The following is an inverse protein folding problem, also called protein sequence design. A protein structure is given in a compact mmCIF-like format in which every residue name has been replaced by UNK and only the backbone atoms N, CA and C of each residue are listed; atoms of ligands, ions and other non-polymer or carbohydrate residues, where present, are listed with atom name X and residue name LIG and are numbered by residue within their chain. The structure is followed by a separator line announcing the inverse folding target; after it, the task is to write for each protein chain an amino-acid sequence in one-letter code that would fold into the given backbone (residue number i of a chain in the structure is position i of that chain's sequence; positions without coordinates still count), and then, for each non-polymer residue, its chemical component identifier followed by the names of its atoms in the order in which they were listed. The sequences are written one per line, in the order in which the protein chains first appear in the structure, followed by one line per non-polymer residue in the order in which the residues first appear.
data_IF_579523389041
#
_entry.id   IF_579523389041
#
_cell.length_a   1.000
_cell.length_b   1.000
_cell.length_c   1.000
_cell.angle_alpha   90.00
_cell.angle_beta   90.00
_cell.angle_gamma   90.00
#
_symmetry.space_group_name_H-M   'P 1'
#
loop_
_entity.id
_entity.type
_entity.pdbx_description
1 polymer ?
#
# COMPACT_ATOMS: atom_id res chain seq x y z
N UNK A 1 -19.78 13.39 -6.23
CA UNK A 1 -18.70 13.24 -7.47
C UNK A 1 -17.98 12.87 -6.33
N UNK A 2 -17.25 13.13 -5.60
CA UNK A 2 -16.19 12.43 -4.59
C UNK A 2 -16.42 10.76 -4.34
N UNK A 3 -17.57 10.49 -3.90
CA UNK A 3 -18.09 9.12 -3.29
C UNK A 3 -18.33 8.69 -4.67
N UNK A 4 -18.47 8.92 -5.73
CA UNK A 4 -18.07 7.88 -7.15
C UNK A 4 -16.54 7.34 -6.97
N UNK A 5 -15.51 8.71 -7.06
CA UNK A 5 -14.13 8.70 -6.84
C UNK A 5 -13.75 7.36 -5.99
N UNK A 6 -13.89 7.48 -4.59
CA UNK A 6 -14.00 6.90 -3.94
C UNK A 6 -14.20 5.06 -3.69
N UNK A 7 -15.52 4.95 -4.37
CA UNK A 7 -15.83 3.19 -4.96
C UNK A 7 -15.26 3.05 -5.59
N UNK A 8 -14.74 4.22 -7.14
CA UNK A 8 -13.63 3.49 -8.30
C UNK A 8 -12.58 2.95 -8.21
N UNK A 9 -12.03 4.12 -6.61
CA UNK A 9 -10.59 3.51 -5.56
C UNK A 9 -10.02 2.36 -5.17
N UNK A 10 -11.67 1.77 -4.80
CA UNK A 10 -11.73 0.52 -4.38
C UNK A 10 -12.15 -0.46 -4.95
N UNK A 11 -12.79 -0.71 -6.14
CA UNK A 11 -12.94 -1.43 -7.45
C UNK A 11 -11.49 -1.28 -7.93
N UNK A 12 -10.89 -0.48 -8.48
CA UNK A 12 -9.18 -0.52 -8.91
C UNK A 12 -8.60 -1.08 -8.42
N UNK A 13 -8.56 -1.10 -6.83
CA UNK A 13 -7.82 -2.35 -5.94
C UNK A 13 -8.00 -3.52 -6.11
N UNK A 14 -9.70 -3.75 -6.05
CA UNK A 14 -9.82 -5.01 -6.44
C UNK A 14 -8.99 -5.75 -7.87
N UNK A 15 -9.44 -5.04 -8.99
CA UNK A 15 -9.00 -5.16 -10.45
C UNK A 15 -7.52 -5.75 -10.77
N UNK A 16 -6.86 -4.41 -10.02
CA UNK A 16 -4.80 -4.43 -10.27
C UNK A 16 -4.95 -5.60 -9.61
N UNK A 17 -5.17 -5.88 -8.07
CA UNK A 17 -4.23 -6.92 -6.97
C UNK A 17 -4.54 -8.16 -7.77
N UNK A 18 -5.99 -8.67 -7.96
CA UNK A 18 -6.60 -9.91 -8.26
C UNK A 18 -6.08 -9.91 -9.65
N UNK A 19 -6.79 -9.37 -11.21
CA UNK A 19 -6.28 -9.62 -12.22
C UNK A 19 -4.78 -9.33 -12.80
N UNK A 20 -4.21 -8.53 -11.41
CA UNK A 20 -2.33 -8.11 -11.77
C UNK A 20 -2.03 -9.63 -11.58
N UNK A 21 -1.74 -9.90 -10.44
CA UNK A 21 -1.67 -11.64 -9.70
C UNK A 21 -1.65 -12.48 -10.83
N UNK A 22 -2.97 -12.48 -11.24
CA UNK A 22 -3.45 -13.60 -12.14
C UNK A 22 -2.43 -13.66 -13.28
N UNK A 23 -2.90 -12.56 -14.53
CA UNK A 23 -2.49 -12.43 -15.35
C UNK A 23 -1.06 -11.81 -15.88
N UNK A 24 -0.11 -11.16 -15.11
CA UNK A 24 0.94 -10.59 -15.26
C UNK A 24 1.52 -11.17 -13.90
N UNK A 25 1.65 -11.39 -12.82
CA UNK A 25 2.81 -11.47 -11.84
C UNK A 25 2.74 -13.22 -11.74
N UNK A 26 1.86 -14.44 -11.86
CA UNK A 26 2.49 -15.62 -11.90
C UNK A 26 2.48 -16.14 -13.36
N UNK A 27 2.46 -15.36 -13.91
CA UNK A 27 2.88 -15.54 -15.63
C UNK A 27 4.58 -15.20 -15.46
N UNK A 28 4.96 -13.69 -15.19
CA UNK A 28 6.13 -13.37 -15.24
C UNK A 28 6.75 -14.42 -14.51
N UNK A 29 6.60 -14.57 -13.22
CA UNK A 29 7.77 -16.24 -12.17
C UNK A 29 7.62 -17.17 -12.94
N UNK A 30 6.55 -17.79 -13.80
CA UNK A 30 7.11 -18.63 -14.67
C UNK A 30 8.24 -18.85 -15.88
N UNK A 31 8.50 -17.71 -16.15
CA UNK A 31 10.13 -17.51 -16.76
C UNK A 31 11.12 -17.72 -15.67
N UNK A 32 11.80 -18.41 -15.83
CA UNK A 32 13.20 -18.59 -15.16
C UNK A 32 14.20 -17.67 -15.25
N UNK A 33 13.76 -16.20 -16.15
CA UNK A 33 15.02 -15.22 -16.47
C UNK A 33 14.79 -13.86 -15.53
N UNK A 34 14.10 -14.00 -14.40
CA UNK A 34 14.58 -13.29 -13.30
C UNK A 34 15.94 -12.97 -12.77
N UNK A 35 16.62 -11.96 -12.28
CA UNK A 35 17.71 -11.63 -12.00
C UNK A 35 17.66 -12.06 -10.48
N UNK A 36 18.83 -12.93 -10.05
CA UNK A 36 19.02 -13.57 -8.83
C UNK A 36 19.46 -13.14 -7.92
N UNK A 37 18.99 -12.71 -7.11
CA UNK A 37 19.43 -11.86 -5.64
C UNK A 37 19.50 -12.25 -4.48
N UNK A 38 20.72 -12.57 -3.83
CA UNK A 38 20.51 -13.94 -2.36
C UNK A 38 20.79 -15.00 -3.00
N UNK A 39 20.79 -15.47 -4.38
CA UNK A 39 21.54 -17.08 -4.81
C UNK A 39 20.30 -16.95 -5.32
N UNK A 40 18.86 -16.77 -5.81
CA UNK A 40 17.73 -17.31 -5.97
C UNK A 40 17.01 -16.34 -6.53
N UNK A 41 16.09 -16.20 -7.36
CA UNK A 41 14.73 -15.16 -8.35
C UNK A 41 13.87 -15.24 -6.80
N UNK A 42 13.73 -15.59 -5.41
CA UNK A 42 12.73 -15.86 -4.40
C UNK A 42 12.69 -14.45 -4.20
N UNK A 43 13.42 -13.96 -3.67
CA UNK A 43 13.51 -12.44 -3.13
C UNK A 43 13.01 -11.48 -4.38
N UNK A 44 13.62 -11.49 -5.35
CA UNK A 44 13.05 -10.82 -6.51
C UNK A 44 11.45 -11.18 -6.67
N UNK A 45 10.96 -11.71 -6.76
CA UNK A 45 9.73 -12.49 -6.74
C UNK A 45 8.89 -11.80 -5.62
N UNK A 46 9.19 -12.06 -4.78
CA UNK A 46 8.33 -11.24 -3.25
C UNK A 46 8.69 -9.85 -3.21
N UNK A 47 9.75 -9.14 -3.53
CA UNK A 47 9.36 -7.69 -3.79
C UNK A 47 8.68 -7.55 -5.10
N UNK A 48 8.60 -7.67 -5.94
CA UNK A 48 7.56 -7.69 -6.93
C UNK A 48 6.27 -8.03 -6.75
N UNK A 49 5.96 -8.62 -5.71
CA UNK A 49 4.38 -9.15 -5.47
C UNK A 49 4.04 -8.06 -4.18
N UNK A 50 5.15 -7.41 -3.38
CA UNK A 50 4.92 -6.25 -2.50
C UNK A 50 4.85 -5.03 -3.17
N UNK A 51 5.48 -5.17 -4.23
CA UNK A 51 5.39 -3.73 -5.08
C UNK A 51 4.24 -3.55 -5.66
N UNK A 52 3.92 -5.24 -6.27
CA UNK A 52 2.14 -4.95 -7.09
C UNK A 52 1.15 -4.39 -5.99
N UNK A 53 0.62 -5.29 -5.00
CA UNK A 53 0.41 -4.97 -4.05
C UNK A 53 0.10 -4.05 -2.88
N UNK A 54 1.16 -3.26 -2.77
CA UNK A 54 1.33 -2.01 -2.14
C UNK A 54 0.31 -0.29 -2.90
N UNK A 55 0.43 -0.86 -3.96
CA UNK A 55 -0.62 -0.04 -4.46
C UNK A 55 -1.97 -0.14 -4.20
N UNK A 56 -2.56 -1.33 -4.24
CA UNK A 56 -3.81 -1.50 -3.76
C UNK A 56 -4.44 -0.64 -2.49
N UNK A 57 -3.14 -1.20 -1.46
CA UNK A 57 -2.96 -0.20 -0.37
C UNK A 57 -3.07 1.10 -0.06
N UNK A 58 -2.71 1.99 -1.31
CA UNK A 58 -2.40 2.79 -1.29
C UNK A 58 -4.02 3.44 -2.12
N UNK A 59 -4.44 2.61 -2.83
CA UNK A 59 -6.01 2.92 -3.68
C UNK A 59 -7.18 3.05 -2.52
N UNK A 60 -7.21 2.02 -1.40
CA UNK A 60 -8.08 2.12 -0.34
C UNK A 60 -7.48 3.16 0.54
N UNK A 61 -6.72 3.69 0.75
CA UNK A 61 -5.91 4.38 1.88
C UNK A 61 -6.49 5.99 0.98
N UNK A 62 -6.32 6.43 -0.48
CA UNK A 62 -7.13 7.42 -1.02
C UNK A 62 -8.62 7.30 -1.21
N UNK A 63 -8.94 6.14 -1.19
CA UNK A 63 -10.30 5.75 -1.55
C UNK A 63 -11.28 6.34 0.52
N UNK A 64 -10.55 6.32 1.31
CA UNK A 64 -10.75 6.41 2.96
C UNK A 64 -10.59 7.87 2.75
N UNK A 65 -9.73 8.38 2.62
CA UNK A 65 -9.54 10.09 2.00
C UNK A 65 -10.25 11.09 1.27
N UNK A 66 -10.90 10.31 0.21
CA UNK A 66 -12.33 11.10 -0.69
C UNK A 66 -13.70 10.62 -0.21
N UNK A 67 -13.80 9.64 0.49
CA UNK A 67 -14.90 9.64 1.75
C UNK A 67 -14.90 10.65 2.43
N UNK A 68 -13.88 10.53 3.54
CA UNK A 68 -13.99 11.86 4.73
C UNK A 68 -13.99 13.56 3.81
N UNK A 69 -13.34 13.32 2.51
CA UNK A 69 -13.50 15.17 2.29
C UNK A 69 -15.04 14.82 1.56
N UNK A 70 -15.32 14.05 1.21
CA UNK A 70 -17.00 13.80 0.82
C UNK A 70 -18.05 14.63 1.73
N UNK A 71 -17.43 13.82 3.41
CA UNK A 71 -18.85 14.01 4.05
C UNK A 71 -17.83 14.86 5.44
N UNK A 72 -16.75 16.41 5.12
CA UNK A 72 -16.09 16.32 6.06
C UNK A 72 -16.99 16.57 7.31
N UNK A 73 -16.34 15.96 8.75
CA UNK A 73 -16.59 16.39 10.01
C UNK A 73 -15.84 17.49 10.19
N UNK A 74 -16.36 18.04 11.62
CA UNK A 74 -15.69 18.74 12.68
C UNK A 74 -13.88 18.38 12.52
N UNK A 75 -13.68 17.04 12.92
CA UNK A 75 -11.83 16.81 12.37
C UNK A 75 -11.89 15.77 11.49
N UNK A 76 -12.28 16.75 9.88
CA UNK A 76 -11.23 16.39 8.69
C UNK A 76 -9.69 15.73 8.97
N UNK A 77 -9.01 17.00 9.73
CA UNK A 77 -7.76 16.75 9.84
C UNK A 77 -7.12 15.56 10.33
N UNK A 78 -7.94 15.15 11.19
CA UNK A 78 -7.49 14.00 11.81
C UNK A 78 -7.86 12.70 11.62
N UNK A 79 -8.84 12.96 10.56
CA UNK A 79 -9.23 11.55 9.91
C UNK A 79 -8.57 11.14 9.21
N UNK A 80 -8.13 11.78 8.13
CA UNK A 80 -7.39 12.13 7.29
C UNK A 80 -6.01 11.81 7.20
N UNK A 81 -5.25 12.12 8.94
CA UNK A 81 -4.27 11.89 9.21
C UNK A 81 -4.03 10.39 9.78
N UNK A 82 -5.06 9.80 10.52
CA UNK A 82 -4.96 8.46 10.90
C UNK A 82 -5.64 7.64 9.68
N UNK A 83 -5.98 7.74 8.23
CA UNK A 83 -5.95 7.06 7.13
C UNK A 83 -4.25 7.12 6.68
N UNK A 84 -3.50 8.07 7.00
CA UNK A 84 -2.66 7.80 6.42
C UNK A 84 -1.49 7.06 7.45
N UNK A 85 -1.84 7.37 8.74
CA UNK A 85 -1.17 6.43 9.51
C UNK A 85 -1.52 5.02 9.03
N UNK A 86 -2.58 4.60 8.94
CA UNK A 86 -3.15 2.61 8.62
C UNK A 86 -2.73 2.39 7.57
N UNK A 87 -2.28 3.62 6.65
CA UNK A 87 -2.13 2.85 4.71
C UNK A 87 -0.43 2.48 5.33
N UNK A 88 0.12 3.65 5.85
CA UNK A 88 1.64 3.37 5.90
C UNK A 88 1.95 2.64 7.12
N UNK A 89 1.51 2.39 8.27
CA UNK A 89 1.52 0.62 8.60
C UNK A 89 1.63 -0.46 8.10
N UNK A 90 0.20 -0.71 7.57
CA UNK A 90 0.20 -1.93 6.87
C UNK A 90 1.41 -2.56 6.05
N UNK A 91 1.58 -0.78 5.43
CA UNK A 91 2.95 -0.76 3.64
C UNK A 91 3.82 -1.10 4.68
N UNK A 92 4.30 -0.55 5.93
CA UNK A 92 5.69 -0.99 6.78
C UNK A 92 5.54 -2.68 6.77
N UNK A 93 4.32 -3.18 7.65
CA UNK A 93 4.45 -4.68 8.30
C UNK A 93 4.24 -5.67 7.10
N UNK A 94 3.50 -5.03 5.14
CA UNK A 94 3.68 -5.86 4.64
C UNK A 94 5.28 -5.93 3.74
N UNK A 95 6.08 -4.72 3.95
CA UNK A 95 7.22 -4.79 3.30
C UNK A 95 8.16 -5.21 4.25
N UNK A 96 8.16 -5.13 5.57
CA UNK A 96 8.86 -5.90 6.71
C UNK A 96 9.03 -7.89 6.40
N UNK A 97 7.86 -7.79 6.27
CA UNK A 97 7.41 -9.34 5.73
C UNK A 97 7.58 -9.92 4.74
N UNK A 98 7.38 -9.42 3.93
CA UNK A 98 7.75 -9.52 2.06
C UNK A 98 8.97 -9.81 2.02
N UNK A 99 10.05 -8.66 2.38
CA UNK A 99 11.51 -8.63 1.99
C UNK A 99 12.12 -9.56 3.54
N UNK A 100 11.77 -9.62 4.56
CA UNK A 100 12.13 -10.26 5.73
C UNK A 100 13.05 -9.25 5.99
N UNK A 101 12.83 -7.72 6.33
CA UNK A 101 13.58 -6.70 6.50
C UNK A 101 14.92 -6.19 5.41
N UNK A 102 15.16 -7.21 4.06
CA UNK A 102 16.29 -6.88 3.41
C UNK A 102 15.65 -5.35 2.63
N UNK A 103 14.94 -5.13 2.28
CA UNK A 103 14.37 -3.61 1.35
C UNK A 103 13.86 -2.86 2.59
N UNK A 104 15.06 -1.82 2.73
CA UNK A 104 14.78 -0.73 4.18
C UNK A 104 13.66 0.25 4.16
N UNK A 105 12.41 -0.64 3.01
CA UNK A 105 10.95 0.59 2.71
C UNK A 105 10.84 0.75 4.02
N UNK A 106 10.68 -0.60 4.51
CA UNK A 106 9.56 -0.69 6.19
C UNK A 106 10.06 0.53 7.00
N UNK A 107 11.27 1.18 6.94
CA UNK A 107 11.81 2.10 8.10
C UNK A 107 10.67 3.26 7.60
N UNK A 108 11.19 3.57 6.39
CA UNK A 108 10.37 5.31 5.98
C UNK A 108 8.86 5.19 5.58
N UNK A 109 8.34 3.57 5.61
CA UNK A 109 6.92 3.86 5.91
C UNK A 109 6.37 3.92 7.51
N UNK A 110 7.13 3.56 8.21
CA UNK A 110 7.01 3.42 9.83
C UNK A 110 7.52 4.82 10.37
N UNK A 111 8.29 5.16 9.80
CA UNK A 111 8.66 6.61 10.18
C UNK A 111 7.26 7.60 9.79
N UNK A 112 7.21 7.58 8.55
CA UNK A 112 5.59 8.25 7.73
C UNK A 112 4.29 7.62 8.93
N UNK A 113 4.08 6.75 9.56
CA UNK A 113 3.35 6.23 10.04
C UNK A 113 2.97 6.85 11.51
N UNK A 114 4.49 7.10 11.99
CA UNK A 114 4.51 7.40 13.45
C UNK A 114 4.61 9.10 13.45
N UNK A 115 5.29 10.06 12.37
CA UNK A 115 5.25 11.27 12.12
C UNK A 115 3.60 11.50 12.09
N UNK A 116 2.81 11.22 11.31
CA UNK A 116 1.66 11.42 10.63
C UNK A 116 0.46 10.88 12.31
N UNK A 117 0.48 10.11 12.81
CA UNK A 117 0.01 10.00 14.20
C UNK A 117 0.66 10.74 15.17
N UNK A 118 1.87 11.20 15.42
CA UNK A 118 2.46 11.94 16.40
C UNK A 118 1.61 13.48 15.99
N UNK A 119 1.37 13.94 14.62
CA UNK A 119 0.83 15.13 13.87
C UNK A 119 -0.99 15.34 14.63
N UNK A 120 -1.44 13.65 14.58
CA UNK A 120 -2.88 14.25 15.20
C UNK A 120 -2.74 14.68 16.74
N UNK A 121 -2.14 14.70 17.52
CA UNK A 121 -2.12 15.02 19.14
C UNK A 121 -2.07 16.39 18.69
N UNK A 122 -0.81 17.23 17.92
CA UNK A 122 -0.26 18.73 17.54
C UNK A 122 -1.29 19.26 16.56
N UNK A 123 -2.04 20.28 16.40
CA UNK A 123 -2.63 21.28 15.64
C UNK A 123 -1.43 21.78 15.21
#
# INVERSE_FOLDING_TARGET
MLVIASFLLIFIGFVHSYLGEKYILIRLFKNDNLPKLFGSDHFTKRVLRFAWHLTTVSWWGFSAILYFLSNPSLNNRFEILIVITVVFTISGIVSFLFTRGKHLSWLFFFCIASISYFSTIYK
#
